data_IF_781402356130
#
_entry.id   IF_781402356130
#
_cell.length_a   1.000
_cell.length_b   1.000
_cell.length_c   1.000
_cell.angle_alpha   90.00
_cell.angle_beta   90.00
_cell.angle_gamma   90.00
#
_symmetry.space_group_name_H-M   'P 1'
#
loop_
_entity.id
_entity.type
_entity.pdbx_description
1 polymer ?
#
# COMPACT_ATOMS: atom_id res chain seq x y z
N UNK A 1 -10.94 7.15 14.15
CA UNK A 1 -9.65 6.26 14.16
C UNK A 1 -9.68 5.32 12.77
N UNK A 2 -10.14 5.93 11.50
CA UNK A 2 -10.08 4.85 10.82
C UNK A 2 -9.41 5.91 9.44
N UNK A 3 -8.87 6.90 9.17
CA UNK A 3 -8.09 7.53 8.17
C UNK A 3 -6.98 7.08 7.61
N UNK A 4 -6.24 5.92 7.58
CA UNK A 4 -5.80 5.48 6.68
C UNK A 4 -6.45 4.38 6.30
N UNK A 5 -7.69 3.67 6.83
CA UNK A 5 -8.17 3.24 5.81
C UNK A 5 -8.86 3.60 4.82
N UNK A 6 -9.84 4.54 5.35
CA UNK A 6 -9.93 5.80 4.01
C UNK A 6 -9.34 6.24 2.36
N UNK A 7 -7.80 6.39 3.44
CA UNK A 7 -6.85 7.08 2.45
C UNK A 7 -6.27 5.64 1.37
N UNK A 8 -5.90 4.40 2.33
CA UNK A 8 -6.19 3.33 1.26
C UNK A 8 -7.16 2.86 0.33
N UNK A 9 -8.61 3.48 0.55
CA UNK A 9 -9.49 2.96 -0.28
C UNK A 9 -9.58 3.79 -1.15
N UNK A 10 -9.26 5.37 -1.04
CA UNK A 10 -9.09 6.42 -2.07
C UNK A 10 -7.53 5.85 -2.61
N UNK A 11 -6.47 5.11 -2.03
CA UNK A 11 -5.38 5.11 -3.13
C UNK A 11 -5.63 3.67 -4.13
N UNK A 12 -6.28 2.81 -3.56
CA UNK A 12 -6.26 1.94 -3.83
C UNK A 12 -6.19 1.79 -5.80
N UNK A 13 -7.55 2.47 -6.28
CA UNK A 13 -7.59 2.40 -7.31
C UNK A 13 -6.03 2.85 -8.70
N UNK A 14 -5.51 3.69 -7.67
CA UNK A 14 -4.48 4.44 -8.60
C UNK A 14 -2.97 3.02 -8.63
N UNK A 15 -3.07 3.10 -7.20
CA UNK A 15 -1.95 1.72 -6.81
C UNK A 15 -2.41 0.80 -7.55
N UNK A 16 -3.43 -0.17 -7.77
CA UNK A 16 -3.74 -0.94 -8.36
C UNK A 16 -3.48 -1.00 -10.06
N UNK A 17 -3.51 0.07 -10.57
CA UNK A 17 -3.09 0.80 -11.98
C UNK A 17 -1.89 1.01 -12.16
N UNK A 18 -0.83 1.12 -11.15
CA UNK A 18 0.51 1.81 -11.07
C UNK A 18 1.27 0.52 -11.44
N UNK A 19 2.00 0.05 -12.14
CA UNK A 19 3.11 -1.40 -13.11
C UNK A 19 3.80 -1.29 -11.85
N UNK A 20 3.75 -0.69 -10.61
CA UNK A 20 4.78 -1.32 -9.69
C UNK A 20 4.80 -2.32 -8.92
N UNK A 21 5.51 -3.07 -8.11
CA UNK A 21 5.67 -4.27 -7.29
C UNK A 21 4.44 -4.45 -6.83
N UNK A 22 4.03 -2.87 -6.01
CA UNK A 22 2.99 -3.18 -5.00
C UNK A 22 1.55 -2.67 -5.74
N UNK A 23 1.54 -2.62 -7.05
CA UNK A 23 0.66 -2.55 -7.97
C UNK A 23 0.25 -3.84 -8.17
N UNK A 24 1.47 -4.84 -8.53
CA UNK A 24 1.40 -6.42 -9.12
C UNK A 24 0.75 -6.86 -7.52
N UNK A 25 1.30 -7.19 -6.57
CA UNK A 25 0.63 -7.64 -5.12
C UNK A 25 -0.73 -7.24 -4.92
N UNK A 26 -1.39 -6.07 -5.15
CA UNK A 26 -2.64 -5.33 -5.15
C UNK A 26 -3.78 -6.20 -6.12
N UNK A 27 -2.99 -6.26 -7.31
CA UNK A 27 -3.99 -7.10 -8.32
C UNK A 27 -3.98 -8.21 -7.78
N UNK A 28 -3.08 -9.11 -7.93
CA UNK A 28 -3.29 -10.25 -7.31
C UNK A 28 -4.23 -10.34 -5.94
N UNK A 29 -4.25 -9.62 -5.15
CA UNK A 29 -4.62 -9.64 -4.18
C UNK A 29 -6.54 -9.45 -4.15
N UNK A 30 -7.15 -8.28 -5.30
CA UNK A 30 -7.82 -8.61 -5.51
C UNK A 30 -8.69 -9.43 -6.64
N UNK A 31 -8.21 -10.67 -7.36
CA UNK A 31 -8.47 -11.38 -7.84
C UNK A 31 -8.77 -12.55 -6.64
N UNK A 32 -8.56 -12.72 -5.54
CA UNK A 32 -8.55 -13.59 -4.50
C UNK A 32 -9.11 -13.23 -3.65
N UNK A 33 -9.56 -12.27 -3.20
CA UNK A 33 -10.44 -11.62 -1.79
C UNK A 33 -11.36 -10.16 -2.23
N UNK A 34 -12.13 -9.65 -1.24
CA UNK A 34 -13.13 -9.35 -1.14
C UNK A 34 -12.41 -7.55 -1.13
N UNK A 35 -12.48 -6.64 -1.64
CA UNK A 35 -12.00 -5.48 -2.26
C UNK A 35 -11.98 -4.66 -0.56
N UNK A 36 -13.09 -4.86 0.74
CA UNK A 36 -12.66 -4.73 1.72
C UNK A 36 -12.11 -4.94 2.37
N UNK A 37 -11.49 -6.54 2.25
CA UNK A 37 -10.02 -6.91 2.81
C UNK A 37 -8.91 -6.41 2.17
N UNK A 38 -8.69 -6.02 0.82
CA UNK A 38 -7.86 -5.83 0.01
C UNK A 38 -7.70 -4.06 1.09
N UNK A 39 -8.55 -3.28 0.55
CA UNK A 39 -8.33 -1.60 1.26
C UNK A 39 -7.75 -1.89 2.63
N UNK A 40 -8.54 -2.99 3.67
CA UNK A 40 -7.34 -3.00 5.30
C UNK A 40 -6.19 -3.44 5.02
N UNK A 41 -5.76 -4.49 4.30
CA UNK A 41 -4.33 -4.98 3.94
C UNK A 41 -3.42 -4.04 3.42
N UNK A 42 -3.99 -2.80 2.46
CA UNK A 42 -3.60 -2.03 1.88
C UNK A 42 -2.56 -1.04 3.01
N UNK A 43 -4.15 -0.52 3.97
CA UNK A 43 -3.63 0.22 5.42
C UNK A 43 -2.66 -0.42 6.01
N UNK A 44 -2.85 -1.46 6.72
CA UNK A 44 -1.62 -2.13 7.20
C UNK A 44 -0.56 -2.37 6.62
N UNK A 45 -0.31 -2.22 5.29
CA UNK A 45 0.88 -2.54 4.77
C UNK A 45 1.51 -0.72 4.60
N UNK A 46 1.12 -0.24 4.70
CA UNK A 46 1.19 1.38 4.85
C UNK A 46 1.44 1.69 6.46
N UNK A 47 0.70 1.26 7.10
CA UNK A 47 1.35 1.43 8.57
C UNK A 47 2.24 1.14 8.66
N UNK A 48 2.88 0.04 8.07
CA UNK A 48 4.19 -0.85 8.55
C UNK A 48 4.81 0.10 8.30
N UNK A 49 5.01 0.34 6.88
CA UNK A 49 6.29 1.38 6.21
C UNK A 49 6.14 2.79 7.10
N UNK A 50 5.05 3.23 7.15
CA UNK A 50 4.98 4.92 8.21
C UNK A 50 5.58 4.79 9.70
N UNK A 51 5.72 3.10 10.23
CA UNK A 51 5.99 2.45 10.98
C UNK A 51 7.59 2.43 11.33
N UNK A 52 8.21 2.33 10.46
CA UNK A 52 9.74 1.81 10.27
C UNK A 52 10.40 3.31 9.87
N UNK A 53 9.70 3.98 8.91
CA UNK A 53 10.22 5.24 8.86
C UNK A 53 10.43 6.09 10.03
N UNK A 54 9.28 6.22 11.07
CA UNK A 54 9.12 6.86 12.06
C UNK A 54 10.02 5.95 13.11
N UNK A 55 10.36 4.83 13.33
CA UNK A 55 11.18 4.25 14.04
C UNK A 55 12.81 4.50 14.06
N UNK A 56 13.55 4.21 12.56
CA UNK A 56 14.31 4.70 11.77
C UNK A 56 14.92 5.67 11.97
N UNK A 57 14.09 6.98 11.88
CA UNK A 57 14.36 8.29 11.44
C UNK A 57 15.17 8.58 9.86
N UNK A 58 14.28 7.34 9.16
CA UNK A 58 15.27 7.50 8.06
C UNK A 58 14.29 7.88 7.03
N UNK A 59 14.96 8.78 6.05
CA UNK A 59 13.91 9.39 5.15
C UNK A 59 13.44 8.51 4.23
N UNK A 60 11.96 8.63 3.92
CA UNK A 60 11.14 7.83 2.95
C UNK A 60 11.93 8.36 1.34
N UNK A 61 12.57 7.04 1.16
CA UNK A 61 13.11 6.37 -0.10
C UNK A 61 12.12 6.23 -1.17
N UNK A 62 11.41 7.06 -1.62
CA UNK A 62 10.53 6.56 -2.98
C UNK A 62 11.00 5.77 -3.67
N UNK A 63 11.78 5.71 -4.26
CA UNK A 63 12.45 4.63 -5.13
C UNK A 63 12.51 3.05 -4.86
N UNK A 64 12.94 2.82 -3.38
CA UNK A 64 12.45 1.63 -3.03
C UNK A 64 11.00 1.02 -2.73
N UNK A 65 9.84 1.65 -3.04
CA UNK A 65 8.32 1.68 -3.42
C UNK A 65 7.88 1.76 -4.53
N UNK A 66 8.78 2.17 -5.37
CA UNK A 66 8.54 2.13 -6.88
C UNK A 66 9.19 1.53 -7.50
N UNK A 67 10.09 0.71 -7.05
CA UNK A 67 11.27 -0.06 -7.53
C UNK A 67 10.12 -1.37 -8.67
N UNK A 68 10.28 -0.48 -10.14
CA UNK A 68 10.07 -1.55 -10.97
C UNK A 68 10.92 -3.06 -11.23
N UNK A 69 9.99 -4.10 -11.42
CA UNK A 69 10.40 -5.53 -11.70
C UNK A 69 11.17 -5.26 -13.23
#
# INVERSE_FOLDING_TARGET
>A
RTLLIHGARAALPSLARSQTLLGAWLRSLLVRRHRNTVVVALANKLARIAWVILRREAPFEADRATATA
#
